data_IF_434381493911
#
_entry.id   IF_434381493911
#
_cell.length_a   1.000
_cell.length_b   1.000
_cell.length_c   1.000
_cell.angle_alpha   90.00
_cell.angle_beta   90.00
_cell.angle_gamma   90.00
#
_symmetry.space_group_name_H-M   'P 1'
#
loop_
_entity.id
_entity.type
_entity.pdbx_description
1 polymer ?
#
# COMPACT_ATOMS: atom_id res chain seq x y z
N UNK A 1 -6.94 11.81 16.21
CA UNK A 1 -7.47 11.56 14.73
C UNK A 1 -6.64 12.68 13.88
N UNK A 2 -5.36 12.29 13.37
CA UNK A 2 -4.41 13.76 12.34
C UNK A 2 -5.15 13.60 11.38
N UNK A 3 -5.59 12.71 10.10
CA UNK A 3 -6.38 12.90 9.35
C UNK A 3 -7.50 14.15 9.32
N UNK A 4 -7.99 14.33 10.28
CA UNK A 4 -9.26 15.06 10.15
C UNK A 4 -8.97 16.00 11.09
N UNK A 5 -7.31 16.75 11.58
CA UNK A 5 -7.42 17.88 12.39
C UNK A 5 -7.72 18.96 11.72
N UNK A 6 -7.28 18.84 10.49
CA UNK A 6 -8.06 20.49 9.87
C UNK A 6 -9.14 20.70 9.37
N UNK A 7 -9.79 19.71 9.79
CA UNK A 7 -11.68 20.01 8.87
C UNK A 7 -12.15 20.82 9.93
N UNK A 8 -12.14 22.24 9.57
CA UNK A 8 -12.86 22.92 10.44
C UNK A 8 -14.55 23.23 10.12
N UNK A 9 -14.64 23.37 8.57
CA UNK A 9 -16.09 23.61 8.29
C UNK A 9 -17.02 22.06 7.64
N UNK A 10 -18.18 22.41 7.34
CA UNK A 10 -18.34 20.95 7.20
C UNK A 10 -18.49 21.20 5.34
N UNK A 11 -18.14 20.28 4.83
CA UNK A 11 -18.35 20.51 2.85
C UNK A 11 -19.53 20.12 2.53
N UNK A 12 -20.65 20.17 3.15
CA UNK A 12 -21.99 19.77 2.25
C UNK A 12 -22.15 21.55 2.69
N UNK A 13 -22.64 22.28 3.93
CA UNK A 13 -23.40 23.37 4.65
C UNK A 13 -22.19 23.67 5.06
N UNK A 14 -20.96 24.26 4.90
CA UNK A 14 -20.17 25.32 5.83
C UNK A 14 -20.27 25.59 6.86
N UNK A 15 -21.06 24.92 7.60
CA UNK A 15 -21.10 24.97 8.96
C UNK A 15 -19.93 24.36 9.80
N UNK A 16 -19.70 25.08 11.24
CA UNK A 16 -18.74 24.04 11.85
C UNK A 16 -18.78 22.66 12.45
N UNK A 17 -17.93 22.16 12.29
CA UNK A 17 -17.78 20.58 12.54
C UNK A 17 -17.05 20.82 13.86
N UNK A 18 -17.75 19.35 14.43
CA UNK A 18 -17.98 18.68 16.23
C UNK A 18 -17.20 17.97 15.74
N UNK A 19 -16.00 18.01 16.58
CA UNK A 19 -15.18 16.66 16.37
C UNK A 19 -15.21 16.07 17.89
N UNK A 20 -14.97 14.93 17.52
CA UNK A 20 -15.44 13.35 18.19
C UNK A 20 -13.88 12.73 18.05
N UNK A 21 -13.22 11.69 19.13
CA UNK A 21 -12.64 10.63 19.14
C UNK A 21 -11.98 10.29 17.99
N UNK A 22 -12.92 9.62 17.14
CA UNK A 22 -12.87 8.64 15.64
C UNK A 22 -13.52 9.62 14.10
N UNK A 23 -14.40 10.60 14.47
CA UNK A 23 -14.89 11.23 13.24
C UNK A 23 -15.03 12.76 13.90
N UNK A 24 -15.54 13.15 12.65
CA UNK A 24 -16.28 14.43 12.57
C UNK A 24 -18.00 14.33 12.18
N UNK A 25 -18.42 15.27 13.26
CA UNK A 25 -20.01 15.48 12.71
C UNK A 25 -20.45 16.83 12.79
N UNK A 26 -21.45 17.01 11.60
CA UNK A 26 -22.13 18.23 11.11
C UNK A 26 -23.53 18.78 11.70
N UNK A 27 -23.28 19.27 13.45
CA UNK A 27 -25.12 19.16 13.44
C UNK A 27 -25.99 19.84 12.77
N UNK A 28 -25.84 20.64 12.04
CA UNK A 28 -26.56 21.30 10.62
C UNK A 28 -27.13 20.31 9.68
N UNK A 29 -26.50 19.74 9.44
CA UNK A 29 -27.13 18.44 7.96
C UNK A 29 -26.59 17.09 8.18
N UNK A 30 -26.20 16.61 9.71
CA UNK A 30 -25.86 15.59 10.13
C UNK A 30 -25.14 14.78 9.11
N UNK A 31 -23.95 15.85 8.28
CA UNK A 31 -22.45 15.21 7.77
C UNK A 31 -22.07 14.48 9.02
N UNK A 32 -21.45 13.16 8.13
CA UNK A 32 -20.52 12.67 9.47
C UNK A 32 -19.48 12.17 8.91
N UNK A 33 -18.06 12.46 9.02
CA UNK A 33 -16.42 11.65 8.58
C UNK A 33 -16.10 11.12 9.44
N UNK A 34 -15.41 9.74 9.22
CA UNK A 34 -14.53 8.54 10.07
C UNK A 34 -13.39 9.14 10.08
N UNK A 35 -12.34 8.86 10.91
CA UNK A 35 -11.15 8.87 10.42
C UNK A 35 -10.57 7.37 10.36
N UNK A 36 -11.15 7.01 9.23
CA UNK A 36 -10.83 5.60 8.94
C UNK A 36 -9.21 5.86 7.51
N UNK A 37 -8.54 4.46 7.98
CA UNK A 37 -6.90 4.27 7.59
C UNK A 37 -7.56 4.01 5.77
N UNK A 38 -6.79 4.96 4.60
CA UNK A 38 -7.35 4.65 3.21
C UNK A 38 -6.71 3.20 2.87
N UNK A 39 -7.69 2.14 2.57
CA UNK A 39 -7.13 0.78 1.64
C UNK A 39 -6.04 0.97 0.55
N UNK A 40 -5.03 0.31 0.70
CA UNK A 40 -3.83 -0.35 -0.12
C UNK A 40 -4.34 -1.66 -0.75
N UNK A 41 -3.57 -2.17 -1.96
CA UNK A 41 -2.97 -2.89 -1.97
C UNK A 41 -1.61 -3.56 -2.42
N UNK A 42 -1.07 -4.59 -2.18
CA UNK A 42 0.56 -4.51 -2.46
C UNK A 42 0.84 -6.31 -2.84
N UNK A 43 1.57 -6.29 -3.92
CA UNK A 43 2.02 -7.56 -4.52
C UNK A 43 3.29 -7.83 -4.00
N UNK A 44 3.08 -9.23 -3.37
CA UNK A 44 4.53 -9.85 -3.42
C UNK A 44 4.83 -11.04 -4.41
N UNK A 45 5.27 -10.51 -5.65
CA UNK A 45 5.37 -11.11 -6.97
C UNK A 45 6.75 -11.61 -6.94
N UNK A 46 6.50 -13.10 -7.33
CA UNK A 46 7.15 -14.04 -7.44
C UNK A 46 7.82 -14.75 -8.44
N UNK A 47 8.76 -14.90 -9.08
CA UNK A 47 9.11 -15.84 -10.46
C UNK A 47 9.32 -16.98 -10.13
N UNK A 48 9.57 -17.64 -11.17
CA UNK A 48 10.23 -19.33 -10.99
C UNK A 48 11.35 -19.87 -10.17
N UNK A 49 12.07 -18.89 -10.24
CA UNK A 49 13.26 -18.83 -9.23
C UNK A 49 13.40 -18.89 -7.74
N UNK A 50 11.87 -18.32 -7.59
CA UNK A 50 11.20 -18.38 -5.97
C UNK A 50 12.40 -16.66 -5.63
N UNK A 51 12.54 -16.04 -7.05
CA UNK A 51 12.84 -14.16 -6.67
C UNK A 51 11.73 -13.47 -6.24
N UNK A 52 12.01 -12.35 -5.30
CA UNK A 52 10.50 -11.74 -5.07
C UNK A 52 11.39 -9.96 -5.92
N UNK A 53 10.26 -9.38 -6.57
CA UNK A 53 10.32 -7.97 -7.55
C UNK A 53 9.99 -7.14 -6.11
N UNK A 54 10.69 -6.03 -6.26
CA UNK A 54 10.62 -5.09 -5.72
C UNK A 54 11.07 -3.57 -7.03
N UNK A 55 9.84 -2.50 -6.41
CA UNK A 55 9.95 -1.36 -7.08
C UNK A 55 10.69 -0.39 -6.65
N UNK A 56 11.14 0.43 -6.70
CA UNK A 56 12.17 2.00 -6.09
C UNK A 56 11.28 3.23 -6.47
N UNK A 57 10.66 3.46 -5.38
CA UNK A 57 9.60 4.94 -5.55
C UNK A 57 10.43 6.18 -6.21
N UNK A 58 9.49 6.25 -7.36
CA UNK A 58 10.01 7.81 -7.95
C UNK A 58 9.29 9.05 -7.25
N UNK A 59 8.49 8.83 -6.48
CA UNK A 59 7.79 10.01 -5.74
C UNK A 59 7.53 9.91 -4.26
N UNK A 60 7.42 11.36 -3.48
CA UNK A 60 7.61 11.40 -1.98
C UNK A 60 6.02 10.35 -1.64
N UNK A 61 5.81 9.67 -0.55
CA UNK A 61 6.98 9.67 0.28
C UNK A 61 8.18 8.69 0.44
N UNK A 62 8.93 8.96 0.48
CA UNK A 62 10.67 7.96 0.87
C UNK A 62 10.64 7.77 -0.97
N UNK A 63 11.20 8.94 -1.48
CA UNK A 63 11.77 8.47 -2.82
C UNK A 63 13.05 7.66 -3.13
N UNK A 64 13.36 6.75 -3.95
CA UNK A 64 14.14 6.05 -3.86
C UNK A 64 14.77 4.93 -3.03
N UNK A 65 13.41 4.78 -2.21
CA UNK A 65 13.75 3.70 -1.03
C UNK A 65 12.61 2.70 -1.94
N UNK A 66 13.06 0.87 -1.93
CA UNK A 66 12.48 -0.20 -2.05
C UNK A 66 10.97 0.13 -1.87
N UNK A 67 9.98 -0.63 -2.82
CA UNK A 67 8.75 -1.04 -2.19
C UNK A 67 7.98 -2.07 -2.72
N UNK A 68 6.90 -2.40 -1.97
CA UNK A 68 6.24 -3.34 -2.70
C UNK A 68 5.13 -3.03 -4.50
N UNK A 69 5.37 -3.67 -4.99
CA UNK A 69 4.30 -3.24 -6.30
C UNK A 69 2.75 -3.54 -6.17
N UNK A 70 1.98 -1.64 -6.13
CA UNK A 70 0.54 -1.73 -5.55
C UNK A 70 0.59 -0.33 -5.26
N UNK A 71 -0.49 -0.20 -5.08
CA UNK A 71 -1.20 1.06 -4.58
C UNK A 71 -2.28 1.26 -3.97
N UNK A 72 -2.95 2.52 -3.93
CA UNK A 72 -4.44 2.86 -3.36
C UNK A 72 -5.42 1.97 -4.46
N UNK A 73 -6.80 1.80 -3.27
CA UNK A 73 -8.15 1.09 -4.39
C UNK A 73 -8.41 2.84 -4.91
N UNK A 74 -9.38 2.47 -5.97
CA UNK A 74 -10.15 3.04 -6.03
C UNK A 74 -11.82 3.23 -5.90
N UNK A 75 -12.43 4.49 -5.80
CA UNK A 75 -13.52 4.13 -5.18
C UNK A 75 -14.75 2.82 -6.26
N UNK A 76 -14.96 2.13 -5.61
CA UNK A 76 -15.77 0.94 -5.75
C UNK A 76 -14.65 -0.23 -6.60
N UNK A 77 -13.31 0.27 -6.27
CA UNK A 77 -12.50 -1.40 -6.62
C UNK A 77 -12.58 -2.26 -5.90
N UNK A 78 -12.63 -3.53 -6.35
CA UNK A 78 -12.10 -5.10 -5.38
C UNK A 78 -10.51 -4.59 -5.28
N UNK A 79 -10.02 -5.43 -4.00
CA UNK A 79 -8.83 -5.57 -3.83
C UNK A 79 -8.04 -6.47 -4.90
N UNK A 80 -8.73 -7.47 -5.42
CA UNK A 80 -7.59 -8.26 -6.06
C UNK A 80 -7.87 -7.23 -8.08
N UNK A 81 -8.95 -6.84 -8.18
CA UNK A 81 -8.81 -5.69 -9.35
C UNK A 81 -7.93 -5.07 -9.13
N UNK A 82 -8.06 -4.11 -8.03
CA UNK A 82 -6.78 -2.78 -7.73
C UNK A 82 -5.41 -3.98 -7.88
N UNK A 83 -4.97 -4.28 -7.41
CA UNK A 83 -3.64 -5.49 -7.75
C UNK A 83 -3.29 -5.73 -8.71
N UNK A 84 -4.49 -6.03 -9.79
CA UNK A 84 -3.82 -6.60 -11.14
C UNK A 84 -3.68 -5.37 -11.73
N UNK A 85 -4.26 -4.12 -11.83
CA UNK A 85 -4.19 -2.63 -12.11
C UNK A 85 -2.96 -2.13 -12.03
N UNK A 86 -2.37 -2.06 -10.79
CA UNK A 86 -1.53 -1.24 -9.49
C UNK A 86 -0.28 -2.98 -10.85
N UNK A 87 -0.13 -3.64 -10.90
CA UNK A 87 0.80 -4.86 -11.33
C UNK A 87 1.27 -4.23 -12.63
N UNK A 88 -0.04 -4.06 -13.64
CA UNK A 88 0.04 -3.66 -14.58
C UNK A 88 0.48 -2.45 -15.44
N UNK A 89 -0.07 -1.40 -14.20
CA UNK A 89 0.49 0.18 -14.30
C UNK A 89 2.12 0.30 -14.16
N UNK A 90 2.62 -0.20 -13.00
CA UNK A 90 3.81 0.00 -12.69
C UNK A 90 4.94 -0.70 -13.25
N UNK A 91 4.54 -2.36 -13.71
CA UNK A 91 5.42 -2.99 -14.13
C UNK A 91 5.10 -3.27 -15.39
N UNK A 92 4.36 -3.39 -16.17
CA UNK A 92 3.65 -3.82 -17.25
C UNK A 92 3.37 -5.55 -17.35
N UNK A 93 3.78 -6.08 -15.70
CA UNK A 93 3.64 -7.81 -15.61
C UNK A 93 2.25 -8.10 -15.96
N UNK A 94 1.74 -9.45 -15.84
CA UNK A 94 0.68 -9.77 -15.39
C UNK A 94 0.73 -11.01 -14.57
N UNK A 95 0.26 -11.10 -13.42
CA UNK A 95 0.40 -11.68 -12.23
C UNK A 95 -0.76 -12.71 -12.15
N UNK A 96 -0.52 -13.91 -11.15
CA UNK A 96 -2.15 -14.85 -10.94
C UNK A 96 -2.02 -14.62 -9.35
N UNK A 97 -3.07 -14.15 -8.81
CA UNK A 97 -2.72 -13.68 -7.03
C UNK A 97 -3.33 -14.59 -6.92
N UNK A 98 -2.40 -14.76 -5.60
CA UNK A 98 -2.06 -16.12 -4.93
C UNK A 98 -2.67 -15.73 -3.39
N UNK A 99 -2.26 -16.21 -2.54
CA UNK A 99 -2.55 -16.50 -0.94
C UNK A 99 -2.38 -15.01 0.04
N UNK A 100 -3.69 -14.21 0.44
CA UNK A 100 -3.74 -13.31 1.62
C UNK A 100 -2.38 -13.80 2.43
N UNK A 101 -1.73 -12.70 2.19
CA UNK A 101 -0.33 -12.65 3.12
C UNK A 101 -0.76 -12.04 4.98
N UNK A 102 -1.49 -11.06 4.64
CA UNK A 102 -1.93 -10.37 5.95
C UNK A 102 -2.25 -8.70 6.00
N UNK A 103 -2.97 -7.93 6.37
CA UNK A 103 -2.93 -6.43 6.47
C UNK A 103 -2.25 -6.08 7.58
N UNK A 104 -1.54 -4.66 6.58
CA UNK A 104 -0.50 -4.15 7.77
C UNK A 104 -0.79 -2.97 7.75
N UNK A 105 -1.32 -1.80 8.70
CA UNK A 105 -0.94 -0.48 8.89
C UNK A 105 -0.24 0.16 8.99
N UNK A 106 0.08 1.84 8.06
CA UNK A 106 1.02 2.22 8.78
C UNK A 106 1.33 3.65 8.18
N UNK A 107 1.90 4.26 8.56
CA UNK A 107 1.75 5.86 8.03
C UNK A 107 2.34 5.87 6.43
N UNK A 108 1.29 6.96 6.01
CA UNK A 108 1.99 6.79 4.05
C UNK A 108 2.52 8.42 4.55
N UNK A 109 3.53 8.71 5.00
CA UNK A 109 4.34 10.01 5.06
C UNK A 109 4.88 10.05 6.70
N UNK A 110 5.73 11.17 6.24
CA UNK A 110 6.36 11.39 7.86
C UNK A 110 6.02 13.03 8.54
N UNK A 111 5.02 13.35 7.88
CA UNK A 111 4.09 14.33 8.29
C UNK A 111 3.12 13.85 9.37
N UNK A 112 2.72 15.06 11.08
CA UNK A 112 1.83 14.54 11.45
C UNK A 112 0.15 14.38 11.26
N UNK A 113 0.05 14.73 10.09
CA UNK A 113 -1.62 14.97 9.78
C UNK A 113 -1.44 13.46 8.63
N UNK A 114 -0.02 12.74 8.44
CA UNK A 114 0.10 11.92 7.21
C UNK A 114 -1.10 10.67 7.52
N UNK A 115 -2.08 10.41 7.03
CA UNK A 115 -3.02 9.63 6.61
C UNK A 115 -2.16 8.21 6.50
N UNK A 116 -3.15 7.06 7.82
CA UNK A 116 -2.50 5.98 7.80
C UNK A 116 -3.51 4.62 6.43
N UNK A 117 -2.38 3.88 5.83
CA UNK A 117 -2.87 3.46 5.09
C UNK A 117 -3.14 1.80 5.26
N UNK A 118 -4.16 0.90 5.51
CA UNK A 118 -3.99 -0.29 5.68
C UNK A 118 -3.78 -1.20 4.34
N UNK A 119 -2.39 -1.62 4.22
CA UNK A 119 -1.84 -2.28 3.23
C UNK A 119 -2.68 -3.65 3.11
N UNK A 120 -3.46 -4.20 2.03
CA UNK A 120 -3.54 -5.73 2.24
C UNK A 120 -2.74 -6.47 1.15
N UNK A 121 -1.78 -7.13 1.90
CA UNK A 121 -0.75 -7.64 0.68
C UNK A 121 -1.24 -9.24 0.28
N UNK A 122 -0.94 -9.49 -0.67
CA UNK A 122 -1.12 -10.49 -1.56
C UNK A 122 0.52 -11.51 -2.16
N UNK A 123 0.28 -13.02 -1.91
CA UNK A 123 1.16 -13.03 -2.91
C UNK A 123 0.67 -13.11 -4.32
N UNK A 124 1.73 -12.89 -5.17
CA UNK A 124 1.64 -12.73 -6.78
C UNK A 124 2.35 -13.96 -7.34
N UNK A 125 1.98 -14.79 -8.64
CA UNK A 125 2.63 -15.19 -9.22
C UNK A 125 3.14 -14.99 -10.39
N UNK A 126 4.33 -14.61 -11.27
CA UNK A 126 4.50 -14.15 -12.45
C UNK A 126 3.95 -14.96 -13.50
N UNK A 127 2.87 -14.51 -14.06
CA UNK A 127 1.88 -15.40 -15.51
C UNK A 127 3.01 -15.03 -16.91
N UNK A 128 3.01 -13.90 -17.24
CA UNK A 128 3.89 -13.11 -18.54
C UNK A 128 4.64 -11.04 -17.99
N UNK A 129 5.21 -11.29 -18.85
CA UNK A 129 5.79 -10.33 -19.05
C UNK A 129 7.04 -9.81 -18.57
N UNK A 130 8.32 -9.06 -19.29
CA UNK A 130 9.40 -8.61 -18.69
C UNK A 130 8.98 -7.03 -17.85
N UNK A 131 9.28 -6.62 -16.80
CA UNK A 131 8.94 -5.97 -15.48
C UNK A 131 10.12 -4.29 -15.92
N UNK A 132 9.28 -3.49 -16.35
CA UNK A 132 9.53 -2.41 -16.54
C UNK A 132 9.49 -1.48 -15.69
N UNK A 133 9.92 -0.71 -14.84
CA UNK A 133 9.10 0.38 -14.17
C UNK A 133 8.90 1.44 -14.84
N UNK A 134 7.07 1.59 -14.05
CA UNK A 134 6.58 2.87 -15.00
C UNK A 134 5.66 3.56 -14.11
N UNK A 135 4.95 4.30 -14.04
CA UNK A 135 4.26 4.98 -12.90
C UNK A 135 4.79 5.79 -12.09
N UNK A 136 4.95 5.57 -10.76
CA UNK A 136 5.75 5.80 -9.55
C UNK A 136 6.77 5.32 -9.41
N UNK A 137 7.38 4.30 -10.07
CA UNK A 137 8.60 3.04 -9.86
C UNK A 137 9.33 3.57 -11.23
N UNK A 138 10.80 4.15 -10.13
CA UNK A 138 11.55 4.03 -11.27
C UNK A 138 12.74 3.42 -11.64
N UNK A 139 12.52 2.16 -10.89
CA UNK A 139 13.37 1.08 -10.88
C UNK A 139 12.79 -0.25 -10.58
N UNK A 140 12.86 -1.63 -10.49
CA UNK A 140 12.72 -2.30 -10.64
C UNK A 140 13.55 -3.63 -10.23
N UNK A 141 13.60 -4.13 -9.67
CA UNK A 141 14.89 -5.51 -9.60
C UNK A 141 14.34 -6.38 -8.30
N UNK A 142 14.90 -7.86 -8.74
CA UNK A 142 14.41 -9.27 -8.53
C UNK A 142 15.25 -9.72 -7.61
N UNK A 143 14.99 -9.87 -6.46
CA UNK A 143 15.78 -10.24 -4.99
C UNK A 143 15.60 -11.29 -4.72
N UNK A 144 16.73 -12.30 -4.12
CA UNK A 144 16.39 -13.71 -3.78
C UNK A 144 16.43 -13.15 -2.39
N UNK A 145 16.09 -14.05 -1.40
CA UNK A 145 15.71 -14.44 0.35
C UNK A 145 16.78 -13.42 0.80
N UNK A 146 18.11 -14.04 0.51
CA UNK A 146 19.49 -14.11 0.86
C UNK A 146 20.14 -12.56 0.51
N UNK A 147 19.08 -11.63 -0.83
CA UNK A 147 19.32 -10.65 -0.92
C UNK A 147 18.71 -9.05 -1.04
N UNK A 148 17.26 -9.46 0.05
CA UNK A 148 16.03 -8.67 0.33
C UNK A 148 16.95 -7.32 0.90
N UNK A 149 16.28 -6.25 0.64
CA UNK A 149 16.69 -5.18 1.23
C UNK A 149 16.78 -4.91 2.83
N UNK A 150 17.67 -4.37 3.39
CA UNK A 150 17.61 -4.34 4.94
C UNK A 150 16.44 -2.96 5.12
N UNK A 151 16.11 -2.96 6.76
CA UNK A 151 15.18 -2.15 6.69
C UNK A 151 15.27 -0.29 6.76
N UNK A 152 16.31 -0.38 6.44
CA UNK A 152 16.76 1.45 5.81
C UNK A 152 16.34 1.53 4.48
N UNK A 153 16.53 0.32 4.24
CA UNK A 153 16.34 0.57 2.47
C UNK A 153 15.07 0.68 1.98
N UNK A 154 13.94 0.17 2.69
CA UNK A 154 12.34 -0.16 2.56
C UNK A 154 11.51 1.31 2.94
N UNK A 155 11.11 1.72 2.33
CA UNK A 155 10.13 2.52 1.92
C UNK A 155 9.28 2.78 3.62
N UNK A 156 8.83 1.41 3.83
CA UNK A 156 7.74 1.83 4.61
C UNK A 156 7.89 0.58 6.06
N UNK A 157 7.55 0.56 7.00
CA UNK A 157 8.19 -0.33 8.30
C UNK A 157 6.93 -1.48 8.09
N UNK A 158 6.26 -1.86 7.32
CA UNK A 158 5.39 -2.77 7.16
C UNK A 158 5.61 -3.71 6.32
N UNK A 159 6.35 -3.26 4.98
CA UNK A 159 7.16 -4.12 3.96
C UNK A 159 8.10 -4.92 4.68
N UNK A 160 9.06 -4.69 5.58
CA UNK A 160 9.66 -5.62 6.55
C UNK A 160 8.88 -6.97 7.19
N UNK A 161 7.57 -6.45 7.79
CA UNK A 161 6.62 -7.29 8.74
C UNK A 161 6.33 -8.43 7.65
N UNK A 162 5.81 -7.72 6.72
CA UNK A 162 5.23 -8.47 5.28
C UNK A 162 5.98 -9.79 4.46
N UNK A 163 7.31 -8.77 4.47
CA UNK A 163 7.91 -9.99 3.93
C UNK A 163 9.04 -11.13 5.36
N UNK A 164 8.46 -10.74 6.50
CA UNK A 164 9.02 -11.96 7.55
C UNK A 164 7.34 -13.27 7.33
N UNK A 165 6.43 -12.49 7.32
CA UNK A 165 5.09 -13.17 6.73
C UNK A 165 5.60 -14.03 5.92
N UNK A 166 5.75 -13.81 5.03
CA UNK A 166 6.10 -13.86 3.53
C UNK A 166 6.85 -15.30 3.42
N UNK A 167 8.43 -14.92 4.55
CA UNK A 167 8.93 -16.28 4.23
C UNK A 167 8.97 -17.40 5.42
N UNK A 168 8.10 -16.76 6.38
CA UNK A 168 7.62 -18.55 7.46
C UNK A 168 6.92 -18.67 7.11
N UNK A 169 5.68 -18.83 6.31
CA UNK A 169 4.84 -19.04 5.47
C UNK A 169 5.98 -20.39 4.73
N UNK A 170 6.95 -19.84 4.02
CA UNK A 170 7.56 -20.96 2.77
C UNK A 170 8.44 -21.86 3.35
N UNK A 171 8.57 -21.55 4.89
CA UNK A 171 9.42 -22.51 5.33
C UNK A 171 9.03 -23.62 6.23
N UNK A 172 7.30 -23.89 6.24
CA UNK A 172 6.68 -24.93 6.76
C UNK A 172 6.98 -26.09 5.70
N UNK A 173 6.92 -27.30 5.71
CA UNK A 173 7.62 -28.27 5.16
C UNK A 173 6.12 -28.77 4.17
#
# INVERSE_FOLDING_TARGET
>A
MAILAGWRFCPRCSAELTHLESRVECSVCGFVRYANPVPAVAALIVDDAGRLLLGRRAFAPDVGLWDTIGGFLDENEDAVAALHREVLEETGLEVEVGAFVGAFSDLYGATADAPTALNLVFEARLVSGEPRPADDVSEVAWFTRDSLPTHDELAFRWIARALEEWAARRSEP
#
